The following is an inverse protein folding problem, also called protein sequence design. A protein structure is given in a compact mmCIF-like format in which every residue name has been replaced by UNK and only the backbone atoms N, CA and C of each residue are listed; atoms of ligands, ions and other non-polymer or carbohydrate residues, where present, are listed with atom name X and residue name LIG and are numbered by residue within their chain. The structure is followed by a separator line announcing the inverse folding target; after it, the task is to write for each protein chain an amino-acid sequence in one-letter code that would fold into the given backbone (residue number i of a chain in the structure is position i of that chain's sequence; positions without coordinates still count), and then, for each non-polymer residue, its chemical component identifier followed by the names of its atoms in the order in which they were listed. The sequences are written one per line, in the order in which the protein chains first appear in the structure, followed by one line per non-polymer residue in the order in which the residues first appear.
data_IF_127420650313
#
_entry.id   IF_127420650313
#
_cell.length_a   1.000
_cell.length_b   1.000
_cell.length_c   1.000
_cell.angle_alpha   90.00
_cell.angle_beta   90.00
_cell.angle_gamma   90.00
#
_symmetry.space_group_name_H-M   'P 1'
#
loop_
_entity.id
_entity.type
_entity.pdbx_description
1 polymer ?
#
# COMPACT_ATOMS: atom_id res chain seq x y z
N UNK A 1 -21.70 -14.91 -4.73
CA UNK A 1 -22.54 -14.05 -4.23
C UNK A 1 -22.68 -12.75 -4.50
N UNK A 2 -24.20 -12.21 -4.79
CA UNK A 2 -24.48 -10.93 -5.40
C UNK A 2 -23.61 -10.18 -4.45
N UNK A 3 -21.95 -9.79 -5.14
CA UNK A 3 -21.38 -8.43 -4.55
C UNK A 3 -21.51 -6.99 -3.95
N UNK A 4 -22.62 -6.82 -3.99
CA UNK A 4 -23.75 -5.71 -3.92
C UNK A 4 -24.70 -5.44 -2.53
N UNK A 5 -24.53 -6.27 -1.69
CA UNK A 5 -25.41 -6.52 -0.80
C UNK A 5 -24.72 -7.01 0.68
N UNK A 6 -23.28 -6.01 1.30
CA UNK A 6 -23.08 -6.58 2.07
C UNK A 6 -22.79 -5.58 3.05
N UNK A 7 -22.96 -5.62 4.26
CA UNK A 7 -22.81 -4.14 5.32
C UNK A 7 -21.49 -4.36 5.60
N UNK A 8 -20.47 -3.32 5.37
CA UNK A 8 -18.83 -3.00 5.95
C UNK A 8 -18.94 -2.83 7.45
N UNK A 9 -17.57 -4.16 7.99
CA UNK A 9 -17.55 -4.04 8.96
C UNK A 9 -17.08 -2.74 9.60
N UNK A 10 -17.07 -3.08 10.63
CA UNK A 10 -17.10 -1.43 11.10
C UNK A 10 -15.82 -1.43 12.54
N UNK A 11 -14.43 -0.93 12.16
CA UNK A 11 -13.62 -0.99 13.06
C UNK A 11 -14.11 0.03 14.08
N UNK A 12 -14.37 -0.31 15.27
CA UNK A 12 -14.26 0.83 15.96
C UNK A 12 -13.05 1.16 17.29
N UNK A 13 -13.13 2.20 18.08
CA UNK A 13 -12.76 2.64 18.66
C UNK A 13 -12.75 1.06 20.32
N UNK A 14 -14.04 1.03 20.50
CA UNK A 14 -13.58 -0.15 21.47
C UNK A 14 -12.90 -1.91 20.66
N UNK A 15 -13.16 -1.26 19.32
CA UNK A 15 -11.69 -3.00 19.43
C UNK A 15 -10.58 -2.59 19.25
N UNK A 16 -10.03 -0.81 18.46
CA UNK A 16 -8.67 -0.51 18.48
C UNK A 16 -8.07 -1.17 20.88
N UNK A 17 -9.10 -0.18 21.30
CA UNK A 17 -8.54 -0.37 23.07
C UNK A 17 -8.70 -2.38 22.98
N UNK A 18 -8.95 -3.10 22.40
CA UNK A 18 -8.72 -4.34 22.48
C UNK A 18 -7.41 -5.16 22.44
N UNK A 19 -6.41 -4.04 21.66
CA UNK A 19 -5.01 -3.99 21.22
C UNK A 19 -4.55 -3.97 22.44
N UNK A 20 -3.72 -5.09 23.18
CA UNK A 20 -2.93 -5.09 24.22
C UNK A 20 -1.47 -4.87 23.91
N UNK A 21 -0.28 -4.10 23.49
CA UNK A 21 0.85 -4.28 23.37
C UNK A 21 1.94 -4.75 23.72
N UNK A 22 1.36 -5.22 25.09
CA UNK A 22 2.03 -6.31 25.86
C UNK A 22 1.61 -7.65 26.18
N UNK A 23 0.93 -7.97 25.47
CA UNK A 23 -0.14 -9.25 25.02
C UNK A 23 0.96 -9.60 23.55
N UNK A 24 1.52 -10.87 23.90
CA UNK A 24 2.26 -11.59 22.75
C UNK A 24 1.83 -11.99 21.67
N UNK A 25 0.14 -12.18 22.37
CA UNK A 25 -0.85 -13.19 21.49
C UNK A 25 -1.50 -12.08 20.29
N UNK A 26 -1.41 -10.56 20.88
CA UNK A 26 -2.11 -9.43 19.81
C UNK A 26 -0.44 -8.95 19.82
N UNK A 27 0.12 -9.04 19.84
CA UNK A 27 1.33 -7.84 19.45
C UNK A 27 2.85 -8.75 19.59
N UNK A 28 3.52 -8.85 18.07
CA UNK A 28 4.32 -9.78 17.90
C UNK A 28 5.77 -9.02 18.21
N UNK A 29 6.58 -9.45 19.32
CA UNK A 29 7.89 -8.91 19.80
C UNK A 29 8.57 -8.40 19.12
N UNK A 30 9.13 -7.17 19.04
CA UNK A 30 10.16 -6.38 17.85
C UNK A 30 11.37 -7.34 18.04
N UNK A 31 11.65 -7.97 16.96
CA UNK A 31 12.44 -8.75 16.12
C UNK A 31 13.61 -7.94 15.92
N UNK A 32 14.72 -7.48 16.83
CA UNK A 32 16.40 -7.08 16.84
C UNK A 32 16.59 -7.88 15.47
N UNK A 33 17.09 -7.41 14.31
CA UNK A 33 18.02 -7.99 13.80
C UNK A 33 19.08 -7.04 13.35
N UNK A 34 20.48 -7.35 13.06
CA UNK A 34 21.89 -7.38 12.74
C UNK A 34 21.26 -7.05 11.64
N UNK A 35 20.31 -6.35 10.31
CA UNK A 35 20.22 -6.70 9.18
C UNK A 35 21.28 -5.42 8.65
N UNK A 36 21.76 -5.75 7.76
CA UNK A 36 22.69 -4.88 7.10
C UNK A 36 22.12 -3.27 6.37
N UNK A 37 22.70 -2.47 6.31
CA UNK A 37 21.72 -1.27 5.46
C UNK A 37 21.57 -1.70 4.15
N UNK A 38 20.48 -1.69 3.59
CA UNK A 38 20.70 -1.83 1.94
C UNK A 38 20.80 -0.70 1.56
N UNK A 39 21.02 0.49 1.68
CA UNK A 39 22.18 1.48 0.82
C UNK A 39 22.07 3.13 1.85
N UNK A 40 22.73 3.65 1.62
CA UNK A 40 23.65 4.67 2.47
C UNK A 40 22.76 5.93 1.31
N UNK A 41 22.78 5.96 0.32
CA UNK A 41 22.13 6.90 -1.12
C UNK A 41 20.86 7.10 -1.33
N UNK A 42 20.19 5.85 -0.80
CA UNK A 42 18.60 6.01 -1.22
C UNK A 42 17.89 5.81 0.31
N UNK A 43 16.95 6.42 0.09
CA UNK A 43 15.42 5.88 1.28
C UNK A 43 14.61 4.86 0.78
N UNK A 44 14.66 3.60 1.62
CA UNK A 44 13.67 2.42 1.19
C UNK A 44 12.64 2.61 2.16
N UNK A 45 11.29 2.58 1.37
CA UNK A 45 10.30 1.78 2.72
C UNK A 45 9.29 0.99 2.06
N UNK A 46 7.90 0.57 2.24
CA UNK A 46 7.05 0.11 1.27
C UNK A 46 7.77 -0.92 0.74
N UNK A 47 8.23 -1.89 1.45
CA UNK A 47 8.58 -2.83 0.69
C UNK A 47 7.52 -4.52 0.37
N UNK A 48 7.39 -4.27 -0.91
CA UNK A 48 6.13 -5.03 -1.71
C UNK A 48 7.01 -6.41 -2.23
N UNK A 49 6.77 -7.75 -1.56
CA UNK A 49 7.50 -8.67 -2.02
C UNK A 49 6.74 -9.24 -2.99
N UNK A 50 7.58 -9.91 -4.59
CA UNK A 50 7.02 -10.73 -5.24
C UNK A 50 5.97 -11.89 -5.01
N UNK A 51 4.83 -11.75 -5.30
CA UNK A 51 4.13 -13.03 -5.01
C UNK A 51 2.84 -12.89 -5.90
N UNK A 52 2.17 -14.51 -5.97
CA UNK A 52 1.00 -14.87 -6.45
C UNK A 52 0.29 -14.04 -6.27
N UNK A 53 -1.37 -14.38 -6.69
CA UNK A 53 -2.53 -13.99 -6.96
C UNK A 53 -3.72 -14.57 -5.68
N UNK A 54 -2.88 -15.50 -4.76
CA UNK A 54 -3.09 -16.49 -3.74
C UNK A 54 -2.48 -15.83 -2.24
N UNK A 55 -1.76 -14.68 -3.03
CA UNK A 55 -0.95 -14.23 -1.49
C UNK A 55 0.10 -14.87 -0.82
N UNK A 56 0.27 -15.53 -1.87
CA UNK A 56 1.91 -16.66 -1.61
C UNK A 56 3.10 -15.72 -2.42
N UNK A 57 4.25 -15.43 -1.22
CA UNK A 57 5.76 -14.97 -1.57
C UNK A 57 6.37 -15.85 -2.43
N UNK A 58 6.86 -15.45 -3.39
CA UNK A 58 7.51 -16.39 -4.69
C UNK A 58 8.97 -15.99 -4.65
N UNK A 59 9.83 -16.82 -4.90
CA UNK A 59 11.14 -16.13 -5.77
C UNK A 59 11.29 -16.93 -7.36
N UNK A 60 12.16 -16.58 -8.00
CA UNK A 60 12.35 -16.94 -9.38
C UNK A 60 13.53 -17.31 -9.32
N UNK A 61 13.77 -18.81 -10.18
CA UNK A 61 14.92 -19.18 -10.03
C UNK A 61 15.89 -19.20 -8.86
N UNK A 62 15.26 -19.80 -7.52
CA UNK A 62 15.95 -19.07 -6.58
C UNK A 62 16.93 -17.61 -6.23
N UNK A 63 15.75 -16.45 -6.28
CA UNK A 63 15.98 -15.34 -6.68
C UNK A 63 15.01 -15.07 -5.96
N UNK A 64 15.00 -13.88 -4.64
CA UNK A 64 13.93 -13.62 -4.19
C UNK A 64 13.81 -12.07 -4.29
N UNK A 65 13.04 -11.59 -4.91
CA UNK A 65 12.47 -10.33 -5.48
C UNK A 65 11.33 -9.33 -4.96
N UNK A 66 12.12 -8.34 -4.39
CA UNK A 66 10.95 -7.16 -3.76
C UNK A 66 10.92 -5.77 -4.56
N UNK A 67 10.25 -4.87 -4.40
CA UNK A 67 9.87 -4.26 -5.03
C UNK A 67 9.36 -2.98 -4.17
N UNK A 68 9.99 -1.39 -4.13
CA UNK A 68 10.10 -0.93 -3.22
C UNK A 68 9.82 0.48 -3.48
N UNK A 69 9.20 1.37 -2.34
CA UNK A 69 9.64 2.77 -2.59
C UNK A 69 10.49 3.34 -2.51
N UNK A 70 11.03 4.14 -3.57
CA UNK A 70 12.58 4.86 -3.17
C UNK A 70 12.68 6.42 -3.12
N UNK A 71 13.40 7.04 -2.76
CA UNK A 71 14.01 8.81 -3.25
C UNK A 71 15.38 8.82 -2.71
N UNK A 72 16.25 9.05 -3.64
CA UNK A 72 17.30 9.38 -3.46
C UNK A 72 17.72 10.44 -1.97
N UNK A 73 18.75 9.93 -1.41
CA UNK A 73 19.14 11.25 -0.11
C UNK A 73 19.97 12.39 -0.97
N UNK A 74 19.49 13.59 -0.52
CA UNK A 74 20.16 14.48 -1.56
C UNK A 74 21.09 15.47 -0.50
N UNK A 75 22.17 15.32 -0.11
CA UNK A 75 22.97 15.23 0.72
C UNK A 75 23.43 16.97 0.74
N UNK A 76 23.56 17.53 -0.92
CA UNK A 76 24.08 18.36 -1.12
C UNK A 76 23.07 19.52 -1.87
N UNK A 77 21.78 19.25 -1.91
CA UNK A 77 20.91 20.25 -2.32
C UNK A 77 20.55 21.04 -0.83
N UNK A 78 20.84 22.10 -1.23
CA UNK A 78 20.65 23.62 0.09
C UNK A 78 19.60 23.29 0.90
N UNK A 79 18.38 22.97 0.23
CA UNK A 79 17.13 22.65 1.13
C UNK A 79 17.20 22.12 2.09
N UNK A 80 18.07 20.97 2.14
CA UNK A 80 18.45 20.14 3.36
C UNK A 80 19.66 20.34 4.19
N UNK A 81 20.24 21.42 4.03
CA UNK A 81 21.46 21.81 4.75
C UNK A 81 20.94 23.09 5.86
N UNK A 82 21.33 22.92 7.12
CA UNK A 82 20.61 23.25 8.43
C UNK A 82 21.89 24.68 8.38
N UNK A 83 21.52 25.65 9.03
CA UNK A 83 22.09 27.02 9.50
C UNK A 83 23.58 26.84 9.65
N UNK A 84 23.97 25.00 10.50
CA UNK A 84 25.34 24.41 10.91
C UNK A 84 26.11 24.32 9.76
N UNK A 85 25.70 24.07 8.18
CA UNK A 85 25.79 23.91 7.15
C UNK A 85 26.10 22.03 7.23
N UNK A 86 24.97 21.47 8.12
CA UNK A 86 25.42 20.11 8.17
C UNK A 86 23.92 19.62 7.08
N UNK A 87 23.54 18.42 6.93
CA UNK A 87 23.14 17.58 6.11
C UNK A 87 21.80 17.28 6.92
N UNK A 88 20.77 17.96 6.76
CA UNK A 88 19.54 17.61 7.69
C UNK A 88 18.21 16.24 6.65
N UNK A 89 18.83 15.39 6.84
CA UNK A 89 18.46 13.88 6.96
C UNK A 89 17.42 13.59 7.12
N UNK A 90 16.28 14.01 8.33
CA UNK A 90 15.00 13.85 8.45
C UNK A 90 14.19 14.82 8.08
N UNK A 91 14.49 16.29 7.68
CA UNK A 91 13.32 16.77 6.41
C UNK A 91 13.80 16.05 5.41
N UNK A 92 14.99 15.93 4.73
CA UNK A 92 14.80 15.43 3.36
C UNK A 92 14.32 13.81 3.55
N UNK A 93 14.23 12.88 5.10
CA UNK A 93 13.22 12.09 4.49
C UNK A 93 11.89 12.35 4.64
N UNK A 94 11.30 13.64 5.29
CA UNK A 94 10.09 13.49 5.45
C UNK A 94 9.35 14.33 4.24
N UNK A 95 10.29 14.97 3.04
CA UNK A 95 10.09 15.14 1.89
C UNK A 95 10.38 14.13 0.40
N UNK A 96 10.35 12.76 1.03
CA UNK A 96 10.91 11.73 0.47
C UNK A 96 9.69 11.09 -0.82
N UNK A 97 8.32 11.69 0.17
CA UNK A 97 7.18 11.21 -0.56
C UNK A 97 6.86 11.81 -1.51
N UNK A 98 7.77 13.83 -1.87
CA UNK A 98 7.31 14.04 -2.95
C UNK A 98 8.06 13.64 -4.20
N UNK A 99 9.30 12.67 -4.08
CA UNK A 99 10.39 11.96 -5.03
C UNK A 99 10.03 10.39 -5.13
N UNK A 100 9.12 10.19 -4.69
CA UNK A 100 8.81 8.84 -4.44
C UNK A 100 8.83 7.91 -6.41
N UNK A 101 9.82 6.67 -6.26
CA UNK A 101 9.56 6.29 -7.63
C UNK A 101 9.90 4.31 -6.81
N UNK A 102 9.50 3.16 -7.75
CA UNK A 102 9.07 2.16 -7.67
C UNK A 102 10.92 2.10 -8.04
N UNK A 103 11.36 0.81 -7.25
CA UNK A 103 12.77 0.04 -7.47
C UNK A 103 12.46 -1.02 -7.49
N UNK A 104 13.35 -2.04 -7.89
CA UNK A 104 13.62 -3.26 -7.37
C UNK A 104 14.95 -4.00 -6.51
N UNK A 105 14.88 -4.64 -6.03
CA UNK A 105 15.91 -5.57 -5.43
C UNK A 105 15.94 -6.88 -5.59
N UNK A 106 16.90 -7.55 -5.59
CA UNK A 106 17.01 -9.18 -5.60
C UNK A 106 18.15 -9.49 -4.59
N UNK A 107 17.51 -10.68 -4.11
CA UNK A 107 18.64 -11.36 -3.25
C UNK A 107 18.19 -13.03 -3.15
N UNK A 108 19.63 -14.13 -3.10
CA UNK A 108 19.81 -15.76 -2.99
C UNK A 108 19.54 -15.73 -1.67
N UNK A 109 19.62 -14.70 -0.58
CA UNK A 109 20.06 -15.31 1.12
C UNK A 109 18.87 -14.43 2.39
N UNK A 110 18.03 -13.76 1.02
CA UNK A 110 16.87 -12.70 1.85
C UNK A 110 17.93 -11.69 2.81
N UNK A 111 19.28 -11.79 2.62
CA UNK A 111 20.00 -10.67 3.40
C UNK A 111 20.46 -10.21 2.83
N UNK A 112 21.41 -9.87 1.75
CA UNK A 112 22.09 -9.40 1.16
C UNK A 112 21.42 -9.07 -0.07
N UNK A 113 20.88 -7.95 -0.42
CA UNK A 113 20.06 -7.59 -1.17
C UNK A 113 21.03 -6.40 -2.59
N UNK A 114 20.66 -6.65 -3.65
CA UNK A 114 21.01 -6.33 -4.84
C UNK A 114 20.03 -5.12 -5.01
N UNK A 115 20.64 -3.61 -5.64
CA UNK A 115 19.86 -3.15 -6.32
C UNK A 115 19.83 -3.20 -7.59
N UNK A 116 18.63 -3.27 -8.01
CA UNK A 116 18.49 -3.91 -9.14
C UNK A 116 18.34 -2.67 -10.55
N UNK A 117 17.82 -1.42 -9.43
CA UNK A 117 17.66 0.00 -10.44
C UNK A 117 16.08 0.52 -10.54
N UNK A 118 15.19 1.31 -11.36
CA UNK A 118 14.09 1.69 -11.52
C UNK A 118 13.20 0.45 -12.15
N UNK A 119 11.80 0.07 -11.19
CA UNK A 119 11.07 -0.29 -12.77
C UNK A 119 10.68 0.13 -13.84
N UNK A 120 10.33 0.97 -13.48
CA UNK A 120 9.65 1.88 -14.85
C UNK A 120 11.03 3.06 -15.36
N UNK A 121 11.22 3.02 -16.69
CA UNK A 121 11.84 4.27 -16.62
C UNK A 121 11.46 5.64 -16.89
N UNK A 122 11.63 6.77 -16.67
CA UNK A 122 11.43 8.00 -16.55
C UNK A 122 10.50 8.08 -16.97
N UNK A 123 9.07 8.94 -16.98
CA UNK A 123 8.32 9.10 -17.97
C UNK A 123 7.11 8.18 -18.64
N UNK A 124 7.64 7.14 -18.06
CA UNK A 124 6.82 5.62 -18.16
C UNK A 124 5.44 6.09 -17.66
N UNK A 125 5.66 6.10 -16.10
CA UNK A 125 4.35 6.03 -15.41
C UNK A 125 3.55 7.63 -15.79
N UNK A 126 2.64 7.46 -15.87
CA UNK A 126 1.69 8.83 -15.91
C UNK A 126 2.11 10.46 -15.28
N UNK A 127 2.07 9.62 -14.37
CA UNK A 127 2.58 10.97 -12.64
C UNK A 127 4.11 11.01 -12.46
N UNK A 128 3.88 12.08 -11.62
CA UNK A 128 5.51 12.25 -11.12
C UNK A 128 5.55 11.70 -9.96
N UNK A 129 4.44 11.12 -9.47
CA UNK A 129 5.06 10.36 -8.03
C UNK A 129 4.64 8.52 -8.49
N UNK A 130 5.06 7.70 -8.41
CA UNK A 130 4.76 6.28 -8.21
C UNK A 130 4.70 6.37 -6.32
N UNK A 131 3.62 5.47 -5.72
CA UNK A 131 3.24 5.29 -4.79
C UNK A 131 3.01 3.42 -4.46
N UNK A 132 2.94 2.95 -3.18
CA UNK A 132 3.04 1.51 -3.04
C UNK A 132 1.68 0.79 -3.76
N UNK A 133 2.27 -0.75 -3.47
CA UNK A 133 1.25 -1.34 -4.56
C UNK A 133 1.54 -2.82 -4.23
N UNK A 134 1.60 -3.97 -5.19
CA UNK A 134 1.48 -5.19 -5.16
C UNK A 134 2.08 -5.98 -6.64
N UNK A 135 2.89 -6.23 -6.73
CA UNK A 135 3.56 -7.22 -8.02
C UNK A 135 3.42 -8.38 -7.69
N UNK A 136 2.81 -9.06 -8.78
CA UNK A 136 2.50 -10.24 -8.95
C UNK A 136 2.83 -10.59 -9.50
N UNK A 137 3.29 -12.13 -9.56
CA UNK A 137 3.91 -13.12 -10.75
C UNK A 137 3.03 -14.09 -11.17
N UNK A 138 3.17 -14.01 -12.29
CA UNK A 138 1.56 -14.38 -13.18
C UNK A 138 1.72 -15.76 -13.94
N UNK A 139 3.11 -16.39 -14.49
CA UNK A 139 2.95 -17.66 -14.35
C UNK A 139 4.95 -18.05 -14.34
N UNK A 140 5.70 -18.96 -14.84
CA UNK A 140 6.37 -19.53 -14.37
C UNK A 140 7.84 -18.51 -15.38
N UNK A 141 7.30 -18.47 -16.67
CA UNK A 141 7.92 -17.66 -17.17
C UNK A 141 8.74 -15.92 -16.82
N UNK A 142 8.43 -15.60 -15.89
CA UNK A 142 8.69 -14.41 -15.49
C UNK A 142 7.89 -13.38 -15.24
N UNK A 143 6.33 -13.48 -15.98
CA UNK A 143 5.58 -12.52 -16.88
C UNK A 143 5.07 -11.49 -15.25
N UNK A 144 5.00 -10.52 -15.04
CA UNK A 144 4.87 -9.71 -13.65
C UNK A 144 3.65 -8.68 -14.36
N UNK A 145 2.72 -8.61 -12.99
CA UNK A 145 1.63 -7.11 -13.11
C UNK A 145 2.59 -6.33 -11.96
N UNK A 146 2.81 -5.28 -11.98
CA UNK A 146 2.74 -4.47 -10.81
C UNK A 146 1.74 -3.36 -10.91
N UNK A 147 0.65 -3.79 -10.08
CA UNK A 147 -0.57 -2.83 -9.73
C UNK A 147 0.29 -1.58 -8.45
N UNK A 148 -0.26 -0.72 -8.98
CA UNK A 148 0.40 0.49 -7.99
C UNK A 148 -0.31 1.84 -8.18
N UNK A 149 -0.42 2.81 -6.85
CA UNK A 149 -0.33 3.71 -7.03
C UNK A 149 0.18 5.11 -7.70
N UNK A 150 -0.79 5.70 -8.94
CA UNK A 150 -0.16 6.80 -9.49
C UNK A 150 -0.16 8.08 -8.79
N UNK A 151 0.06 8.81 -8.45
CA UNK A 151 -0.22 10.29 -7.30
C UNK A 151 0.56 11.16 -8.44
N UNK A 152 -0.52 12.62 -8.86
CA UNK A 152 -0.16 13.88 -9.05
C UNK A 152 -0.38 14.42 -10.66
N UNK A 153 -1.80 14.87 -10.66
CA UNK A 153 -2.42 15.21 -10.33
C UNK A 153 -3.56 14.08 -10.01
N UNK A 154 -4.22 14.03 -8.72
CA UNK A 154 -4.61 12.84 -8.19
C UNK A 154 -3.94 11.99 -7.23
N UNK A 155 -4.97 10.86 -7.49
CA UNK A 155 -4.61 9.60 -7.08
C UNK A 155 -5.28 8.47 -8.06
N UNK A 156 -4.63 7.20 -8.99
CA UNK A 156 -5.24 6.66 -9.99
C UNK A 156 -4.52 5.23 -9.19
N UNK A 157 -4.88 4.11 -9.42
CA UNK A 157 -4.88 2.48 -9.59
C UNK A 157 -4.51 2.45 -10.46
N UNK A 158 -3.26 2.20 -10.74
CA UNK A 158 -2.54 1.91 -12.60
C UNK A 158 -2.11 0.04 -12.04
N UNK A 159 -1.80 0.04 -13.16
CA UNK A 159 -1.18 -1.65 -13.46
C UNK A 159 -0.13 -1.09 -14.87
N UNK A 160 1.15 -1.74 -14.46
CA UNK A 160 2.18 -2.18 -15.75
C UNK A 160 2.55 -3.43 -15.96
N UNK A 161 2.88 -4.14 -17.41
CA UNK A 161 2.96 -5.46 -17.40
C UNK A 161 4.43 -5.44 -17.55
N UNK A 162 5.31 -6.56 -17.12
CA UNK A 162 6.69 -6.65 -17.59
C UNK A 162 7.06 -7.75 -17.04
N UNK A 163 8.73 -8.23 -17.37
CA UNK A 163 9.33 -9.49 -17.09
C UNK A 163 10.33 -9.64 -15.98
N UNK A 164 10.25 -10.57 -15.37
CA UNK A 164 11.33 -10.62 -14.21
C UNK A 164 12.24 -12.16 -15.40
N UNK A 165 13.38 -11.37 -15.82
CA UNK A 165 14.53 -12.36 -16.20
C UNK A 165 15.83 -12.38 -15.04
N UNK A 166 15.83 -13.63 -15.05
CA UNK A 166 16.99 -14.67 -14.22
C UNK A 166 18.26 -15.28 -14.76
N UNK A 167 19.27 -14.92 -14.34
CA UNK A 167 20.47 -15.26 -14.61
C UNK A 167 21.25 -16.29 -13.34
N UNK A 168 22.63 -17.02 -13.55
CA UNK A 168 22.69 -17.12 -12.21
C UNK A 168 23.85 -15.90 -11.61
N UNK A 169 23.79 -14.73 -12.04
CA UNK A 169 24.60 -13.65 -11.63
C UNK A 169 23.79 -12.73 -11.26
N UNK A 170 22.30 -12.42 -11.55
CA UNK A 170 21.17 -11.73 -11.01
C UNK A 170 19.61 -11.93 -11.75
N UNK A 171 19.34 -10.68 -11.13
CA UNK A 171 17.63 -10.57 -12.02
C UNK A 171 17.72 -9.28 -12.95
N UNK A 172 16.90 -9.05 -14.14
CA UNK A 172 16.60 -7.79 -14.50
C UNK A 172 15.39 -7.73 -14.81
N UNK A 173 14.74 -6.65 -15.27
CA UNK A 173 13.64 -6.34 -15.75
C UNK A 173 13.25 -6.00 -16.60
N UNK A 174 12.76 -6.20 -17.70
CA UNK A 174 11.65 -5.49 -18.79
C UNK A 174 10.19 -5.37 -19.55
N UNK A 175 10.27 -4.26 -20.03
CA UNK A 175 9.07 -4.57 -20.66
C UNK A 175 7.61 -3.08 -19.88
N UNK A 176 8.60 -3.04 -18.82
CA UNK A 176 7.75 -2.07 -17.74
C UNK A 176 7.34 -0.97 -17.85
N UNK A 177 6.66 -0.60 -19.61
CA UNK A 177 6.57 0.65 -20.61
C UNK A 177 5.12 1.57 -20.68
N UNK A 178 4.55 0.23 -20.15
CA UNK A 178 2.96 0.58 -20.78
C UNK A 178 1.73 0.41 -19.89
N UNK A 179 1.66 1.43 -19.10
CA UNK A 179 0.61 1.54 -18.30
C UNK A 179 -0.61 2.16 -18.18
N UNK A 180 -1.42 0.89 -17.31
CA UNK A 180 -2.75 1.10 -17.56
C UNK A 180 -3.31 1.96 -16.31
N UNK A 181 -4.14 2.91 -16.56
CA UNK A 181 -4.74 3.93 -15.61
C UNK A 181 -6.27 2.52 -15.42
N UNK A 182 -6.70 1.77 -14.21
CA UNK A 182 -7.95 1.05 -13.94
C UNK A 182 -8.95 1.60 -13.51
N UNK A 183 -8.62 2.59 -12.58
CA UNK A 183 -9.47 3.36 -11.82
C UNK A 183 -9.29 3.84 -10.67
N UNK A 184 -10.45 5.22 -10.47
CA UNK A 184 -10.22 6.13 -9.96
C UNK A 184 -10.94 6.01 -8.24
N UNK A 185 -10.82 7.30 -7.45
CA UNK A 185 -12.08 6.96 -6.27
C UNK A 185 -13.45 7.84 -7.44
N UNK A 186 -14.80 6.92 -6.85
CA UNK A 186 -16.15 7.27 -7.45
C UNK A 186 -16.49 8.40 -6.87
N UNK A 187 -16.32 8.80 -5.43
CA UNK A 187 -16.97 9.87 -4.89
C UNK A 187 -18.06 9.96 -4.16
N UNK A 188 -18.44 8.53 -4.49
CA UNK A 188 -19.85 7.91 -3.54
C UNK A 188 -19.62 6.81 -2.71
N UNK A 189 -18.71 5.87 -2.63
CA UNK A 189 -17.83 4.73 -2.00
C UNK A 189 -16.71 5.18 -1.28
N UNK A 190 -15.84 5.70 -2.00
CA UNK A 190 -14.48 6.73 -1.80
C UNK A 190 -14.41 7.94 -2.08
N UNK A 191 -13.68 8.59 -1.18
CA UNK A 191 -13.85 10.30 -1.27
C UNK A 191 -13.13 10.70 -1.90
N UNK A 192 -13.13 11.38 -3.57
CA UNK A 192 -12.42 12.07 -4.35
C UNK A 192 -11.33 13.05 -3.57
N UNK A 193 -10.47 13.64 -4.43
CA UNK A 193 -9.93 15.29 -3.93
C UNK A 193 -11.04 16.47 -3.38
N UNK A 194 -12.00 16.50 -4.59
CA UNK A 194 -13.03 17.47 -4.38
C UNK A 194 -13.77 17.49 -2.37
N UNK A 195 -13.94 16.17 -2.31
CA UNK A 195 -14.22 16.06 -1.45
C UNK A 195 -13.28 16.20 -0.06
N UNK A 196 -11.97 15.60 -0.13
CA UNK A 196 -10.72 15.66 0.77
C UNK A 196 -9.87 16.09 0.00
N UNK A 197 -9.00 17.20 0.43
CA UNK A 197 -8.14 17.40 -0.17
C UNK A 197 -6.79 16.68 0.03
N UNK A 198 -6.83 16.32 1.14
CA UNK A 198 -5.94 15.10 1.52
C UNK A 198 -6.14 13.33 1.78
N UNK A 199 -7.14 12.97 0.38
CA UNK A 199 -7.90 11.89 0.74
C UNK A 199 -6.91 10.61 0.57
N UNK A 200 -6.74 9.76 0.96
CA UNK A 200 -6.58 8.43 0.64
C UNK A 200 -7.02 7.74 -0.40
N UNK A 201 -6.31 7.36 -1.22
CA UNK A 201 -7.01 6.27 -2.19
C UNK A 201 -5.98 5.44 -3.20
N UNK A 202 -5.45 4.27 -2.16
CA UNK A 202 -3.84 3.95 -3.05
C UNK A 202 -3.86 2.29 -2.42
N UNK A 203 -2.69 1.83 -2.57
CA UNK A 203 -1.70 0.61 -2.44
C UNK A 203 -2.79 -0.65 -2.50
N UNK A 204 -2.79 -1.08 -3.73
CA UNK A 204 -4.04 -1.71 -4.44
C UNK A 204 -3.03 -3.56 -4.13
N UNK A 205 -4.19 -4.51 -3.46
CA UNK A 205 -3.30 -5.47 -3.37
C UNK A 205 -4.20 -6.89 -4.20
N UNK A 206 -4.46 -7.47 -5.71
CA UNK A 206 -5.12 -7.75 -6.10
C UNK A 206 -5.04 -9.56 -5.51
N UNK A 207 -5.93 -10.19 -5.15
CA UNK A 207 -6.02 -11.85 -5.16
C UNK A 207 -7.41 -12.10 -5.74
N UNK A 208 -7.01 -13.68 -5.92
CA UNK A 208 -8.10 -14.61 -6.39
C UNK A 208 -8.76 -15.26 -5.10
N UNK A 209 -10.47 -15.15 -5.24
CA UNK A 209 -10.98 -14.95 -3.88
C UNK A 209 -11.30 -16.70 -3.98
N UNK A 210 -10.23 -17.83 -3.58
CA UNK A 210 -10.75 -19.19 -3.38
C UNK A 210 -11.49 -19.72 -3.08
N UNK A 211 -12.98 -18.83 -2.98
CA UNK A 211 -14.82 -19.38 -2.89
C UNK A 211 -15.26 -19.31 -4.14
N UNK A 212 -14.71 -17.74 -5.14
CA UNK A 212 -15.43 -17.66 -6.11
C UNK A 212 -14.78 -17.80 -7.34
N UNK A 213 -12.94 -17.96 -6.91
CA UNK A 213 -12.90 -17.85 -8.57
C UNK A 213 -12.27 -16.47 -9.23
N UNK A 214 -12.71 -15.56 -8.73
CA UNK A 214 -13.16 -14.11 -9.16
C UNK A 214 -11.66 -13.11 -8.86
N UNK A 215 -11.33 -12.72 -9.42
CA UNK A 215 -10.09 -11.60 -9.36
C UNK A 215 -10.78 -10.59 -8.30
N UNK A 216 -10.55 -10.02 -7.67
CA UNK A 216 -10.65 -9.21 -6.74
C UNK A 216 -9.34 -8.01 -6.05
N UNK A 217 -9.47 -7.24 -5.62
CA UNK A 217 -8.23 -5.75 -5.36
C UNK A 217 -9.04 -5.33 -3.96
N UNK A 218 -8.22 -5.27 -2.96
CA UNK A 218 -8.02 -4.61 -1.82
C UNK A 218 -7.33 -3.40 -2.02
N UNK A 219 -8.13 -2.32 -1.68
CA UNK A 219 -6.95 -1.17 -1.40
C UNK A 219 -7.53 0.15 -0.05
N UNK A 220 -6.23 1.18 0.07
CA UNK A 220 -6.44 1.82 1.07
C UNK A 220 -7.41 2.79 0.56
N UNK A 221 -8.53 3.67 0.81
CA UNK A 221 -9.44 4.33 0.65
C UNK A 221 -10.19 5.20 2.51
N UNK A 222 -10.95 6.17 1.87
CA UNK A 222 -11.16 7.06 2.90
C UNK A 222 -12.90 6.79 2.13
N UNK A 223 -13.59 6.88 3.11
CA UNK A 223 -15.37 6.82 3.09
C UNK A 223 -15.97 8.08 2.54
N UNK A 224 -16.80 8.37 1.43
CA UNK A 224 -17.20 9.15 0.52
C UNK A 224 -17.98 10.37 1.47
N UNK A 225 -17.91 11.12 1.27
CA UNK A 225 -18.66 12.24 1.90
C UNK A 225 -17.72 13.50 1.87
N UNK A 226 -17.84 14.62 2.17
CA UNK A 226 -17.09 16.26 2.54
C UNK A 226 -16.48 16.02 3.92
N UNK A 227 -15.06 16.32 3.94
CA UNK A 227 -14.18 15.88 4.65
C UNK A 227 -14.98 16.54 6.03
N UNK A 228 -14.58 16.20 7.24
CA UNK A 228 -15.38 16.60 8.48
C UNK A 228 -16.95 16.59 8.75
N UNK A 229 -17.48 15.74 7.68
CA UNK A 229 -19.17 16.27 8.18
C UNK A 229 -19.44 14.68 8.11
N UNK A 230 -19.21 13.33 8.55
CA UNK A 230 -19.11 12.22 8.85
C UNK A 230 -20.38 12.05 10.34
N UNK A 231 -20.98 11.59 10.57
CA UNK A 231 -21.44 11.62 12.02
C UNK A 231 -20.63 9.92 12.88
N UNK A 232 -20.38 10.55 13.99
CA UNK A 232 -19.24 9.68 14.63
C UNK A 232 -20.26 9.79 16.31
N UNK A 233 -20.41 8.24 16.13
CA UNK A 233 -21.06 7.63 17.28
C UNK A 233 -20.68 7.49 18.26
N UNK A 234 -21.05 7.74 19.87
CA UNK A 234 -21.15 7.20 21.12
C UNK A 234 -19.49 6.17 20.91
N UNK A 235 -19.80 5.03 20.64
CA UNK A 235 -18.55 3.68 20.32
C UNK A 235 -17.53 4.31 19.46
N UNK A 236 -17.32 5.59 18.52
CA UNK A 236 -16.09 5.90 17.68
C UNK A 236 -15.73 6.80 18.57
N UNK A 237 -16.36 7.54 19.52
CA UNK A 237 -15.83 8.49 20.70
C UNK A 237 -15.76 9.10 22.35
N UNK A 238 -17.18 7.61 22.93
CA UNK A 238 -17.14 7.89 24.02
C UNK A 238 -15.81 6.80 24.66
N UNK A 239 -15.00 6.01 23.94
CA UNK A 239 -14.17 4.88 24.83
C UNK A 239 -13.08 5.72 24.71
N UNK A 240 -12.47 6.99 24.79
CA UNK A 240 -11.12 7.21 24.65
C UNK A 240 -10.69 7.66 25.74
N UNK A 241 -9.69 7.23 26.21
CA UNK A 241 -9.03 7.39 27.33
C UNK A 241 -8.99 8.80 27.66
N UNK A 242 -8.90 9.23 28.94
CA UNK A 242 -8.93 10.14 30.03
C UNK A 242 -7.65 11.21 28.86
N UNK A 243 -7.96 12.54 28.67
CA UNK A 243 -6.60 13.01 28.04
C UNK A 243 -6.56 12.83 26.28
N UNK A 244 -7.37 12.29 25.82
CA UNK A 244 -7.33 12.10 24.58
C UNK A 244 -8.68 12.18 23.62
N UNK A 245 -9.57 13.29 24.52
CA UNK A 245 -10.75 13.46 24.21
C UNK A 245 -10.99 14.39 22.76
N UNK A 246 -9.91 14.25 21.44
CA UNK A 246 -10.07 15.43 20.65
C UNK A 246 -11.20 14.49 20.10
N UNK A 247 -12.43 15.17 20.50
CA UNK A 247 -13.98 14.47 19.65
C UNK A 247 -13.65 15.09 18.29
N UNK A 248 -13.71 16.60 18.42
CA UNK A 248 -13.34 17.38 17.07
C UNK A 248 -12.65 16.57 15.99
N UNK A 249 -11.65 16.01 16.34
CA UNK A 249 -10.87 15.48 15.77
C UNK A 249 -11.21 13.94 14.89
N UNK A 250 -12.09 13.04 15.52
CA UNK A 250 -12.94 11.96 15.07
C UNK A 250 -13.45 11.91 13.99
N UNK A 251 -14.47 13.18 13.18
CA UNK A 251 -14.85 13.24 12.29
C UNK A 251 -13.79 13.33 11.04
N UNK A 252 -12.76 13.52 11.48
CA UNK A 252 -11.70 13.87 9.93
C UNK A 252 -11.00 12.21 10.03
N UNK A 253 -11.36 11.30 11.07
CA UNK A 253 -11.01 9.76 10.94
C UNK A 253 -11.89 8.65 9.68
N UNK A 254 -11.77 9.08 8.28
CA UNK A 254 -12.65 7.89 7.60
C UNK A 254 -12.14 7.60 7.16
N UNK A 255 -11.17 6.72 7.41
CA UNK A 255 -10.13 5.62 6.80
C UNK A 255 -10.85 4.69 6.36
N UNK A 256 -10.65 3.44 4.83
CA UNK A 256 -11.25 2.39 4.79
C UNK A 256 -10.49 1.12 4.34
N UNK A 257 -11.34 0.38 4.44
CA UNK A 257 -10.57 -1.18 3.42
C UNK A 257 -11.56 -0.86 2.02
N UNK A 258 -10.99 -0.76 0.71
CA UNK A 258 -11.81 -0.67 -0.26
C UNK A 258 -11.64 -2.03 -0.98
N UNK A 259 -12.83 -1.97 -1.30
CA UNK A 259 -12.39 -3.28 -2.75
C UNK A 259 -13.03 -2.54 -3.73
N UNK A 260 -12.65 -3.89 -4.84
CA UNK A 260 -13.37 -3.47 -6.46
C UNK A 260 -13.03 -5.45 -6.80
N UNK A 261 -14.15 -5.40 -7.88
CA UNK A 261 -13.88 -6.71 -8.44
C UNK A 261 -13.34 -6.71 -9.99
N UNK A 262 -12.72 -7.83 -10.61
CA UNK A 262 -12.07 -7.70 -11.89
C UNK A 262 -13.52 -8.08 -12.49
N UNK A 263 -13.60 -7.41 -14.39
CA UNK A 263 -14.74 -8.54 -14.74
C UNK A 263 -14.12 -9.63 -15.71
N UNK A 264 -13.08 -10.11 -15.68
CA UNK A 264 -12.09 -10.76 -15.34
C UNK A 264 -10.57 -10.93 -15.25
N UNK A 265 -9.90 -12.17 -15.08
CA UNK A 265 -8.87 -12.51 -15.10
C UNK A 265 -7.68 -11.49 -15.37
N UNK A 266 -7.75 -11.20 -16.39
CA UNK A 266 -6.52 -9.97 -16.89
C UNK A 266 -6.64 -8.58 -16.09
N UNK A 267 -7.28 -8.57 -14.96
CA UNK A 267 -7.80 -7.18 -14.40
C UNK A 267 -7.64 -5.65 -15.06
N UNK A 268 -8.21 -6.21 -16.49
CA UNK A 268 -8.01 -4.82 -16.84
C UNK A 268 -9.25 -3.72 -16.53
N UNK A 269 -10.05 -4.32 -16.40
CA UNK A 269 -11.81 -3.10 -15.85
C UNK A 269 -12.50 -3.61 -14.61
N UNK A 270 -12.67 -2.93 -14.10
CA UNK A 270 -12.97 -3.40 -12.85
C UNK A 270 -14.19 -2.32 -12.25
N UNK A 271 -15.06 -3.24 -11.21
CA UNK A 271 -16.42 -2.42 -10.41
C UNK A 271 -15.80 -2.11 -9.52
N UNK A 272 -15.90 -1.18 -9.08
CA UNK A 272 -15.62 -0.65 -7.36
C UNK A 272 -16.70 -0.64 -6.75
N UNK A 273 -16.48 -1.63 -5.32
CA UNK A 273 -17.48 -2.09 -4.53
C UNK A 273 -17.84 -1.50 -3.23
N UNK A 274 -18.61 -0.93 -2.60
CA UNK A 274 -18.58 -0.46 -1.09
C UNK A 274 -17.29 -0.99 -0.37
N UNK A 275 -16.92 -0.21 0.66
CA UNK A 275 -15.87 -0.28 1.33
C UNK A 275 -16.00 -1.81 2.21
N UNK A 276 -14.91 -2.53 2.50
CA UNK A 276 -15.18 -3.75 3.17
C UNK A 276 -15.00 -3.49 4.70
N UNK A 277 -13.96 -2.76 5.05
CA UNK A 277 -14.12 -2.37 6.31
C UNK A 277 -14.03 -0.72 6.60
N UNK A 278 -14.55 -0.43 7.49
CA UNK A 278 -14.66 1.14 7.81
C UNK A 278 -14.32 1.81 9.30
N UNK A 279 -13.45 2.63 9.41
CA UNK A 279 -12.34 2.93 10.28
C UNK A 279 -12.99 4.23 10.88
N UNK A 280 -14.78 4.88 10.34
CA UNK A 280 -14.68 6.33 10.70
C UNK A 280 -14.87 6.86 12.32
N UNK A 281 -13.94 7.50 12.37
CA UNK A 281 -14.05 7.90 14.19
C UNK A 281 -12.54 7.54 14.72
N UNK A 282 -12.16 6.42 14.47
CA UNK A 282 -10.79 5.52 14.53
C UNK A 282 -9.86 5.75 14.04
N UNK A 283 -9.52 6.31 12.80
CA UNK A 283 -8.16 6.15 11.67
C UNK A 283 -8.50 6.84 10.63
N UNK A 284 -7.84 7.34 10.16
CA UNK A 284 -7.85 7.93 8.77
C UNK A 284 -6.97 7.60 7.02
N UNK A 285 -5.83 6.17 7.97
CA UNK A 285 -4.89 5.51 7.45
C UNK A 285 -4.73 4.26 7.66
N UNK A 286 -5.26 3.21 6.68
CA UNK A 286 -5.57 1.63 6.47
C UNK A 286 -4.80 0.99 5.47
N UNK A 287 -3.46 1.84 5.62
CA UNK A 287 -2.36 1.50 4.45
C UNK A 287 -2.27 0.07 4.21
N UNK A 288 -1.38 -0.11 2.99
CA UNK A 288 -1.20 -1.72 2.72
C UNK A 288 -2.35 -2.61 2.46
N UNK A 289 -3.26 -2.61 3.02
CA UNK A 289 -4.57 -3.70 2.98
C UNK A 289 -4.08 -5.39 2.11
N UNK A 290 -4.07 -5.97 2.39
CA UNK A 290 -3.53 -7.16 1.68
C UNK A 290 -4.19 -8.58 2.43
N UNK A 291 -4.76 -9.26 1.88
CA UNK A 291 -5.18 -10.92 1.87
C UNK A 291 -4.00 -11.90 1.85
N UNK A 292 -4.17 -12.87 3.75
CA UNK A 292 -3.46 -13.85 3.16
C UNK A 292 -4.31 -15.51 3.39
N UNK A 293 -4.32 -16.00 2.62
CA UNK A 293 -5.31 -17.31 2.58
C UNK A 293 -4.67 -18.70 3.19
N UNK A 294 -5.34 -18.72 4.81
CA UNK A 294 -4.83 -20.25 5.22
C UNK A 294 -5.81 -20.86 6.00
N UNK A 295 -5.91 -22.09 6.35
CA UNK A 295 -6.91 -23.09 7.15
C UNK A 295 -8.11 -22.82 6.78
N UNK A 296 -8.49 -22.35 5.37
CA UNK A 296 -9.87 -22.07 5.03
C UNK A 296 -10.88 -20.94 5.99
N UNK A 297 -9.67 -19.88 6.05
CA UNK A 297 -10.06 -18.74 6.53
C UNK A 297 -9.18 -17.53 5.76
N UNK A 298 -9.93 -16.33 5.75
CA UNK A 298 -9.30 -15.27 5.38
C UNK A 298 -8.31 -14.20 6.61
N UNK A 299 -7.40 -13.70 6.17
CA UNK A 299 -6.69 -13.02 7.30
C UNK A 299 -6.74 -11.76 6.08
N UNK A 300 -6.98 -10.83 6.99
CA UNK A 300 -6.74 -9.32 6.04
C UNK A 300 -5.98 -8.38 6.97
N UNK A 301 -5.01 -8.10 6.56
CA UNK A 301 -3.75 -7.09 7.06
C UNK A 301 -4.11 -5.50 6.82
N UNK A 302 -3.73 -4.87 7.32
CA UNK A 302 -3.55 -3.31 6.73
C UNK A 302 -2.54 -2.75 8.46
N UNK A 303 -2.09 -1.60 8.20
CA UNK A 303 -1.55 -0.77 9.00
C UNK A 303 -2.14 0.42 9.37
N UNK A 304 -2.32 0.38 10.35
CA UNK A 304 -3.26 1.77 10.94
C UNK A 304 -2.43 3.02 11.98
N UNK A 305 -2.64 4.13 11.06
CA UNK A 305 -1.69 5.22 11.95
C UNK A 305 -2.74 5.52 13.10
N UNK A 306 -2.33 6.60 14.50
CA UNK A 306 -3.11 6.41 15.73
C UNK A 306 -3.22 8.13 14.96
#
# INVERSE_FOLDING_TARGET
MKHTNYTPTRWTRADALKVNENDPTTTQPLVSSDFPVMSDTIFIWDTMPLRELDGTVVSVNGWSVIFTLTADRRPHDPQFINADGRYDIKRDWEDRHGHARICYWYSRTGKDWIFGGRVMAEGVSPTTREWAGTPILLNNNGDIDLYYTCVTPGATIAKVRGQVITSDTGVTLQGFDQVKSLFDADGTYYQTEAQNATWNFRDPSPFIDPVDGKLYMVFEGNVAGERGTHEVGPNETGLVPPGHEDVGGARYQVGCIGIAVAKDLNGDEWEILPPLVTAVGVNDQTERPHYVFQDNKYYLFTISHK
#
